data_IF_319044030008
#
_entry.id   IF_319044030008
#
_cell.length_a   1.000
_cell.length_b   1.000
_cell.length_c   1.000
_cell.angle_alpha   90.00
_cell.angle_beta   90.00
_cell.angle_gamma   90.00
#
_symmetry.space_group_name_H-M   'P 1'
#
loop_
_entity.id
_entity.type
_entity.pdbx_description
1 polymer ?
#
# COMPACT_ATOMS: atom_id res chain seq x y z
N UNK A 1 -58.38 16.55 98.23
CA UNK A 1 -58.61 17.73 97.26
C UNK A 1 -57.40 18.28 96.74
N UNK A 2 -56.48 17.89 96.01
CA UNK A 2 -55.63 19.22 95.61
C UNK A 2 -54.87 18.04 94.20
N UNK A 3 -55.61 18.90 93.23
CA UNK A 3 -55.27 18.79 91.98
C UNK A 3 -53.80 19.05 90.90
N UNK A 4 -53.45 18.57 90.83
CA UNK A 4 -51.95 18.12 89.55
C UNK A 4 -51.83 18.70 88.57
N UNK A 5 -51.03 19.59 88.52
CA UNK A 5 -50.86 20.43 86.50
C UNK A 5 -49.96 19.05 85.50
N UNK A 6 -50.84 18.36 84.46
CA UNK A 6 -50.01 18.20 83.51
C UNK A 6 -48.85 18.57 83.04
N UNK A 7 -47.80 18.72 82.69
CA UNK A 7 -46.77 19.11 81.79
C UNK A 7 -46.61 18.29 80.69
N UNK A 8 -46.99 18.92 79.54
CA UNK A 8 -46.82 18.61 78.00
C UNK A 8 -44.91 18.95 77.77
N UNK A 9 -44.68 17.94 77.55
CA UNK A 9 -43.23 17.75 76.57
C UNK A 9 -43.24 17.50 75.00
N UNK A 10 -43.13 18.57 74.58
CA UNK A 10 -43.01 18.72 73.15
C UNK A 10 -41.73 18.34 72.54
N UNK A 11 -41.81 16.95 71.89
CA UNK A 11 -40.94 16.55 71.48
C UNK A 11 -40.73 17.06 69.97
N UNK A 12 -39.58 18.06 69.88
CA UNK A 12 -39.43 18.96 68.25
C UNK A 12 -38.40 17.34 67.47
N UNK A 13 -39.05 17.15 66.38
CA UNK A 13 -38.40 16.37 65.46
C UNK A 13 -38.01 17.03 64.71
N UNK A 14 -36.32 17.49 64.66
CA UNK A 14 -35.19 17.52 63.98
C UNK A 14 -34.92 16.97 62.33
N UNK A 15 -35.64 17.68 61.39
CA UNK A 15 -35.90 17.00 59.81
C UNK A 15 -33.97 17.27 59.52
N UNK A 16 -32.78 16.44 59.49
CA UNK A 16 -32.03 16.41 58.94
C UNK A 16 -32.06 16.10 57.36
N UNK A 17 -31.92 17.03 56.72
CA UNK A 17 -31.99 16.90 55.39
C UNK A 17 -30.38 16.68 54.88
N UNK A 18 -30.73 14.84 54.72
CA UNK A 18 -29.34 14.48 53.61
C UNK A 18 -29.06 15.26 52.30
N UNK A 19 -28.51 16.26 51.77
CA UNK A 19 -27.72 16.68 51.02
C UNK A 19 -27.51 15.86 50.30
N UNK A 20 -27.88 15.15 49.02
CA UNK A 20 -27.40 14.10 48.07
C UNK A 20 -26.27 15.10 47.66
N UNK A 21 -25.12 14.71 47.67
CA UNK A 21 -24.19 15.14 46.69
C UNK A 21 -24.12 14.06 45.88
N UNK A 22 -24.55 14.74 44.12
CA UNK A 22 -24.71 13.92 43.47
C UNK A 22 -22.99 14.41 42.47
N UNK A 23 -22.37 13.23 42.70
CA UNK A 23 -21.44 13.11 41.93
C UNK A 23 -21.68 13.27 40.50
N UNK A 24 -20.99 14.28 39.86
CA UNK A 24 -21.26 14.04 37.87
C UNK A 24 -20.54 13.08 37.71
N UNK A 25 -21.18 11.78 36.87
CA UNK A 25 -20.78 10.92 35.82
C UNK A 25 -19.37 11.43 35.51
N UNK A 26 -18.02 10.82 36.37
CA UNK A 26 -17.00 11.09 35.25
C UNK A 26 -17.57 11.13 34.17
N UNK A 27 -16.57 12.18 33.02
CA UNK A 27 -17.14 12.09 31.92
C UNK A 27 -15.88 10.93 31.24
N UNK A 28 -16.53 9.93 30.77
CA UNK A 28 -15.41 8.96 30.63
C UNK A 28 -15.06 9.30 29.30
N UNK A 29 -13.86 9.08 29.69
CA UNK A 29 -12.24 9.51 28.89
C UNK A 29 -12.45 8.44 27.76
N UNK A 30 -12.63 9.44 26.67
CA UNK A 30 -12.71 8.12 24.88
C UNK A 30 -11.44 8.05 24.86
N UNK A 31 -11.36 6.69 25.61
CA UNK A 31 -9.84 6.18 24.98
C UNK A 31 -10.45 6.57 23.52
N UNK A 32 -9.05 7.29 23.21
CA UNK A 32 -8.47 7.08 21.33
C UNK A 32 -8.63 5.96 20.64
N UNK A 33 -9.06 5.54 19.73
CA UNK A 33 -9.36 4.54 18.99
C UNK A 33 -7.93 4.11 18.77
N UNK A 34 -7.22 2.77 18.98
CA UNK A 34 -5.70 2.82 18.36
C UNK A 34 -5.82 1.73 17.27
N UNK A 35 -5.15 2.12 16.15
CA UNK A 35 -4.67 1.17 15.22
C UNK A 35 -3.51 0.69 14.83
N UNK A 36 -3.11 -0.65 14.29
CA UNK A 36 -2.07 -1.11 14.21
C UNK A 36 -1.31 -1.12 13.31
N UNK A 37 -0.29 -0.44 12.27
CA UNK A 37 -0.03 -0.41 10.90
C UNK A 37 0.99 -1.08 10.92
N UNK A 38 0.87 -2.44 10.40
CA UNK A 38 2.24 -3.67 10.41
C UNK A 38 2.43 -3.78 8.63
N UNK A 39 4.12 -3.66 8.33
CA UNK A 39 4.47 -3.52 6.67
C UNK A 39 5.26 -4.41 6.81
N UNK A 40 5.03 -4.82 5.72
CA UNK A 40 5.94 -5.84 5.39
C UNK A 40 7.79 -5.40 5.15
N UNK A 41 7.96 -4.35 4.72
CA UNK A 41 9.45 -4.12 4.80
C UNK A 41 10.34 -2.19 4.47
N UNK A 42 10.49 -1.72 5.29
CA UNK A 42 10.64 -0.55 5.11
C UNK A 42 11.64 -0.22 4.08
N UNK A 43 12.54 -1.11 3.87
CA UNK A 43 13.37 -1.21 2.65
C UNK A 43 13.02 -0.93 1.24
N UNK A 44 11.48 -1.33 1.16
CA UNK A 44 10.71 -1.13 -0.08
C UNK A 44 10.39 0.60 0.20
N UNK A 45 11.04 1.78 -0.58
CA UNK A 45 11.05 3.41 -0.54
C UNK A 45 9.83 3.73 0.23
N UNK A 46 8.64 3.61 -0.89
CA UNK A 46 7.48 3.87 -0.53
C UNK A 46 6.78 3.75 0.57
N UNK A 47 6.89 2.72 1.54
CA UNK A 47 6.19 2.42 2.69
C UNK A 47 6.21 3.04 3.63
N UNK A 48 7.63 4.33 3.95
CA UNK A 48 7.65 4.77 5.01
C UNK A 48 7.00 5.98 4.12
N UNK A 49 6.80 6.49 3.38
CA UNK A 49 5.43 7.36 2.65
C UNK A 49 4.25 7.14 2.82
N UNK A 50 4.12 5.82 2.68
CA UNK A 50 2.56 5.25 3.19
C UNK A 50 2.11 5.47 4.88
N UNK A 51 2.94 4.65 5.61
CA UNK A 51 2.84 5.33 6.87
C UNK A 51 2.62 6.34 7.21
N UNK A 52 3.70 7.48 7.00
CA UNK A 52 3.81 8.79 7.29
C UNK A 52 2.15 9.65 6.74
N UNK A 53 1.97 9.17 5.47
CA UNK A 53 0.44 9.41 5.02
C UNK A 53 -0.58 9.22 6.06
N UNK A 54 -0.79 7.59 6.14
CA UNK A 54 -1.22 7.22 7.37
C UNK A 54 -1.57 8.00 8.53
N UNK A 55 -0.52 8.03 9.31
CA UNK A 55 -0.59 8.21 10.77
C UNK A 55 -0.48 9.67 10.63
N UNK A 56 -0.50 10.44 9.59
CA UNK A 56 -0.86 11.85 9.48
C UNK A 56 -2.71 11.96 9.65
N UNK A 57 -3.37 11.06 8.79
CA UNK A 57 -4.67 11.20 8.64
C UNK A 57 -5.46 10.26 10.02
N UNK A 58 -5.21 9.28 10.35
CA UNK A 58 -5.04 8.49 11.45
C UNK A 58 -5.40 9.46 12.66
N UNK A 59 -4.32 10.52 12.71
CA UNK A 59 -4.14 11.46 14.28
C UNK A 59 -5.67 12.95 13.84
N UNK A 60 -5.93 13.29 12.27
CA UNK A 60 -6.52 14.45 12.24
C UNK A 60 -8.08 13.47 12.72
N UNK A 61 -8.42 12.54 12.69
CA UNK A 61 -9.25 11.49 12.64
C UNK A 61 -9.13 11.34 14.48
N UNK A 62 -8.33 11.59 15.04
CA UNK A 62 -8.74 11.34 16.82
C UNK A 62 -8.14 9.81 17.35
N UNK A 63 -7.54 9.29 15.96
CA UNK A 63 -6.80 7.52 16.33
C UNK A 63 -4.94 8.09 16.78
N UNK A 64 -4.95 6.80 17.66
CA UNK A 64 -3.79 6.62 17.55
C UNK A 64 -3.23 5.61 16.99
N UNK A 65 -1.95 6.00 16.47
CA UNK A 65 -1.52 4.32 15.32
C UNK A 65 0.00 4.01 16.11
N UNK A 66 0.41 2.98 16.12
CA UNK A 66 1.56 2.35 17.05
C UNK A 66 1.65 1.55 15.35
N UNK A 67 3.09 1.69 14.41
CA UNK A 67 3.44 0.97 13.84
C UNK A 67 4.96 -0.39 14.23
N UNK A 68 4.70 -1.24 13.32
CA UNK A 68 5.80 -2.35 13.14
C UNK A 68 5.88 -2.72 11.61
N UNK A 69 7.48 -2.96 11.29
CA UNK A 69 8.18 -3.27 10.09
C UNK A 69 8.71 -4.67 10.88
N UNK A 70 8.01 -5.64 9.48
CA UNK A 70 8.59 -7.29 9.71
C UNK A 70 9.42 -7.16 9.07
N UNK A 71 10.37 -6.36 8.36
CA UNK A 71 11.94 -6.79 7.50
C UNK A 71 11.83 -7.73 6.34
N UNK A 72 10.91 -8.17 6.23
CA UNK A 72 10.50 -9.37 4.83
C UNK A 72 10.69 -10.75 5.68
N UNK A 73 10.10 -10.61 7.02
CA UNK A 73 10.03 -12.14 7.82
C UNK A 73 8.51 -12.23 8.35
N UNK A 74 7.97 -13.14 7.55
CA UNK A 74 6.46 -13.69 7.92
C UNK A 74 6.29 -14.54 9.60
N UNK A 75 7.23 -14.61 10.14
CA UNK A 75 7.14 -15.22 11.64
C UNK A 75 7.52 -14.17 12.60
N UNK A 76 7.84 -13.04 11.64
CA UNK A 76 8.28 -11.59 12.70
C UNK A 76 7.12 -10.78 12.43
N UNK A 77 6.35 -10.95 11.98
CA UNK A 77 5.08 -10.30 11.50
C UNK A 77 4.26 -10.62 12.26
N UNK A 78 3.92 -12.13 12.02
CA UNK A 78 2.91 -12.82 12.94
C UNK A 78 3.10 -12.36 14.75
N UNK A 79 4.31 -12.01 15.14
CA UNK A 79 4.47 -12.44 16.34
C UNK A 79 4.72 -10.58 17.06
N UNK A 80 4.85 -9.89 15.90
CA UNK A 80 4.25 -8.33 15.92
C UNK A 80 2.88 -7.88 15.98
N UNK A 81 2.51 -8.94 15.23
CA UNK A 81 0.60 -8.60 14.79
C UNK A 81 0.20 -9.10 16.38
N UNK A 82 0.76 -10.18 16.75
CA UNK A 82 0.32 -10.28 18.08
C UNK A 82 0.78 -9.03 19.39
N UNK A 83 1.53 -8.96 18.89
CA UNK A 83 2.22 -7.71 19.94
C UNK A 83 1.15 -6.38 19.99
N UNK A 84 0.64 -6.27 18.81
CA UNK A 84 0.17 -4.84 18.70
C UNK A 84 -1.29 -5.07 19.48
N UNK A 85 -1.97 -6.16 19.33
CA UNK A 85 -3.51 -7.28 19.59
C UNK A 85 -2.97 -7.07 20.90
N UNK A 86 -2.39 -7.20 21.78
CA UNK A 86 -1.91 -7.06 23.26
C UNK A 86 -1.85 -5.92 23.70
N UNK A 87 -1.01 -4.78 22.74
CA UNK A 87 -1.19 -3.50 22.96
C UNK A 87 -2.52 -2.61 22.64
N UNK A 88 -3.47 -3.56 22.72
CA UNK A 88 -5.49 -2.80 22.66
C UNK A 88 -5.97 -2.27 21.02
N UNK A 89 -4.85 -3.09 20.37
CA UNK A 89 -4.78 -1.88 18.96
C UNK A 89 -6.58 -2.69 18.13
N UNK A 90 -7.43 -1.86 18.10
CA UNK A 90 -8.87 -2.11 17.87
C UNK A 90 -8.94 -2.79 15.82
N UNK A 91 -8.34 -2.37 15.54
CA UNK A 91 -7.74 -2.58 14.18
C UNK A 91 -6.07 -2.74 13.57
N UNK A 92 -6.32 -3.82 12.57
CA UNK A 92 -5.04 -3.75 11.76
C UNK A 92 -5.21 -3.41 10.51
N UNK A 93 -4.05 -2.66 9.88
CA UNK A 93 -3.65 -2.37 8.74
C UNK A 93 -2.43 -3.45 8.55
N UNK A 94 -2.55 -4.07 7.51
CA UNK A 94 -1.69 -5.32 7.41
C UNK A 94 -1.36 -5.15 5.87
N UNK A 95 -0.23 -4.93 5.30
CA UNK A 95 0.90 -5.06 4.37
C UNK A 95 1.77 -6.44 3.99
N UNK A 96 0.82 -7.29 3.88
CA UNK A 96 1.89 -8.71 4.29
C UNK A 96 3.02 -8.77 3.46
N UNK A 97 3.94 -9.24 3.92
CA UNK A 97 4.84 -9.98 2.83
C UNK A 97 4.81 -11.09 1.95
N UNK A 98 3.95 -12.11 3.04
CA UNK A 98 3.31 -13.42 1.94
C UNK A 98 2.18 -13.23 2.07
N UNK A 99 1.62 -13.39 1.05
CA UNK A 99 -0.20 -12.92 0.81
C UNK A 99 -1.13 -13.84 1.73
N UNK A 100 -0.46 -15.11 1.04
CA UNK A 100 -1.26 -16.69 1.59
C UNK A 100 -0.46 -16.78 2.96
N UNK A 101 0.90 -16.89 4.10
CA UNK A 101 0.94 -16.91 5.24
C UNK A 101 0.26 -16.07 6.17
N UNK A 102 -0.32 -14.70 5.61
CA UNK A 102 -1.26 -13.38 6.31
C UNK A 102 -2.37 -14.43 6.87
N UNK A 103 -2.55 -14.71 6.38
CA UNK A 103 -4.17 -15.32 6.68
C UNK A 103 -3.99 -15.59 8.06
N UNK A 104 -3.02 -16.61 8.61
CA UNK A 104 -2.87 -16.53 10.41
C UNK A 104 -2.84 -15.39 10.99
N UNK A 105 -2.60 -14.24 10.60
CA UNK A 105 -2.70 -13.19 11.08
C UNK A 105 -3.94 -12.81 11.37
N UNK A 106 -4.31 -12.89 9.87
CA UNK A 106 -6.17 -12.47 10.22
C UNK A 106 -6.81 -13.41 10.87
N UNK A 107 -6.72 -14.66 10.80
CA UNK A 107 -7.85 -15.30 11.85
C UNK A 107 -7.26 -15.21 12.96
N UNK A 108 -6.12 -14.42 13.47
CA UNK A 108 -5.50 -14.38 15.13
C UNK A 108 -6.55 -13.02 15.40
N UNK A 109 -6.21 -11.91 14.74
CA UNK A 109 -6.88 -11.00 14.50
C UNK A 109 -8.11 -11.19 14.74
N UNK A 110 -8.71 -12.16 13.86
CA UNK A 110 -10.60 -11.94 14.20
C UNK A 110 -10.63 -13.33 15.48
N UNK A 111 -10.26 -13.51 16.07
CA UNK A 111 -10.52 -14.18 17.05
C UNK A 111 -10.17 -13.74 18.72
N UNK A 112 -9.26 -12.46 18.16
CA UNK A 112 -9.87 -11.61 19.41
C UNK A 112 -10.26 -10.13 19.07
N UNK A 113 -10.84 -10.73 18.33
CA UNK A 113 -12.09 -9.24 18.19
C UNK A 113 -11.65 -7.90 17.18
N UNK A 114 -10.39 -8.25 16.43
CA UNK A 114 -9.30 -7.45 16.08
C UNK A 114 -10.11 -6.81 14.86
N UNK A 115 -10.46 -6.23 13.73
CA UNK A 115 -10.80 -5.94 12.56
C UNK A 115 -9.45 -5.90 12.02
N UNK A 116 -9.12 -6.50 10.53
CA UNK A 116 -8.15 -6.17 9.48
C UNK A 116 -8.67 -5.43 8.08
N UNK A 117 -7.73 -4.44 8.05
CA UNK A 117 -7.83 -3.51 6.60
C UNK A 117 -6.24 -4.58 5.95
N UNK A 118 -6.53 -5.25 4.74
CA UNK A 118 -5.39 -5.73 3.50
C UNK A 118 -5.64 -4.36 2.70
N UNK A 119 -4.55 -3.75 3.21
CA UNK A 119 -3.75 -2.48 2.51
C UNK A 119 -2.78 -2.57 1.14
N UNK A 120 -2.78 -2.43 -0.53
CA UNK A 120 -2.43 -2.50 -1.00
C UNK A 120 -1.81 -3.86 -1.56
N UNK A 121 -1.26 -4.91 -0.85
CA UNK A 121 -1.83 -6.58 -1.14
C UNK A 121 -2.66 -7.09 -0.78
N UNK A 122 -3.82 -7.90 -1.78
CA UNK A 122 -5.24 -8.74 -0.90
C UNK A 122 -4.64 -9.87 -0.26
N UNK A 123 -5.06 -10.07 0.69
CA UNK A 123 -5.13 -11.69 1.49
C UNK A 123 -6.16 -12.40 1.18
N UNK A 124 -5.29 -13.16 0.33
CA UNK A 124 -6.44 -14.09 -0.23
C UNK A 124 -7.11 -15.44 0.96
N UNK A 125 -8.55 -15.68 0.54
CA UNK A 125 -8.95 -16.90 1.24
C UNK A 125 -9.28 -16.94 3.35
N UNK A 126 -9.13 -15.29 3.01
CA UNK A 126 -9.48 -15.13 4.43
C UNK A 126 -10.21 -13.96 5.06
N UNK A 127 -11.03 -13.53 6.34
CA UNK A 127 -11.72 -12.86 6.76
C UNK A 127 -11.57 -11.42 6.64
N UNK A 128 -10.83 -10.88 6.24
CA UNK A 128 -10.49 -9.08 6.44
C UNK A 128 -11.80 -8.68 6.25
N UNK A 129 -11.54 -7.86 6.67
CA UNK A 129 -13.25 -6.40 6.27
C UNK A 129 -13.16 -5.90 5.30
N UNK A 130 -11.80 -4.74 5.23
CA UNK A 130 -11.73 -3.97 3.56
C UNK A 130 -10.36 -4.38 3.18
N UNK A 131 -10.47 -4.04 1.71
CA UNK A 131 -9.24 -3.96 1.27
C UNK A 131 -9.03 -2.30 0.62
N UNK A 132 -8.03 -2.24 0.97
CA UNK A 132 -7.69 -0.74 0.47
C UNK A 132 -6.29 -0.48 -0.15
N UNK A 133 -6.14 -0.52 -2.06
CA UNK A 133 -5.81 -0.68 -2.79
C UNK A 133 -5.94 -0.20 -4.15
N UNK A 134 -5.40 -0.97 -5.03
CA UNK A 134 -5.05 -0.45 -6.86
C UNK A 134 -5.50 -1.68 -7.09
N UNK A 135 -5.86 -1.65 -8.61
CA UNK A 135 -6.33 -2.50 -9.52
C UNK A 135 -4.98 -2.60 -10.30
N UNK A 136 -4.15 -3.98 -10.07
CA UNK A 136 -3.10 -4.55 -9.88
C UNK A 136 -2.87 -4.89 -11.57
N UNK A 137 -4.47 -5.76 -12.09
CA UNK A 137 -4.38 -6.16 -13.02
C UNK A 137 -4.54 -4.72 -14.67
N UNK A 138 -4.52 -3.53 -14.15
CA UNK A 138 -4.93 -2.50 -14.73
C UNK A 138 -3.48 -1.83 -14.74
N UNK A 139 -2.90 -2.45 -13.48
CA UNK A 139 -1.14 -1.33 -13.69
C UNK A 139 -0.84 -2.18 -14.61
N UNK A 140 -0.91 -3.80 -14.56
CA UNK A 140 0.03 -5.02 -15.56
C UNK A 140 -0.16 -4.45 -17.22
N UNK A 141 -2.00 -4.29 -17.44
CA UNK A 141 -2.11 -3.42 -19.09
C UNK A 141 -1.70 -2.32 -19.35
N UNK A 142 -1.63 -1.15 -18.24
CA UNK A 142 -1.21 -0.35 -18.61
C UNK A 142 0.29 -0.33 -18.75
N UNK A 143 1.07 -0.79 -18.05
CA UNK A 143 2.93 -1.25 -18.78
C UNK A 143 2.90 -1.80 -19.76
N UNK A 144 2.23 -2.58 -20.44
CA UNK A 144 2.22 -3.46 -21.69
C UNK A 144 1.43 -2.63 -22.85
N UNK A 145 0.78 -1.77 -22.32
CA UNK A 145 0.35 -0.84 -23.38
C UNK A 145 1.02 0.18 -23.98
N UNK A 146 1.99 0.76 -23.09
CA UNK A 146 2.94 1.90 -23.04
C UNK A 146 4.24 0.67 -23.66
N UNK A 147 4.54 -0.24 -23.59
CA UNK A 147 5.64 -0.99 -24.18
C UNK A 147 5.29 -0.88 -25.73
N UNK A 148 3.80 -1.09 -26.03
CA UNK A 148 3.85 -1.62 -27.48
C UNK A 148 4.00 -0.17 -28.20
N UNK A 149 3.54 0.80 -27.04
CA UNK A 149 3.40 2.09 -27.93
C UNK A 149 4.79 2.43 -28.66
N UNK A 150 5.74 1.79 -28.16
CA UNK A 150 7.32 2.30 -28.41
C UNK A 150 8.08 1.32 -28.93
N UNK A 151 7.67 -0.09 -28.73
CA UNK A 151 8.28 -1.30 -29.46
C UNK A 151 7.22 -2.15 -29.80
N UNK A 152 6.26 -1.46 -30.54
CA UNK A 152 5.22 -2.71 -30.90
C UNK A 152 5.98 -4.28 -31.79
N UNK A 153 7.21 -4.07 -32.04
CA UNK A 153 8.04 -5.46 -32.07
C UNK A 153 8.97 -5.91 -31.67
N UNK A 154 9.10 -7.46 -31.58
CA UNK A 154 10.63 -7.46 -31.38
C UNK A 154 10.52 -8.20 -30.01
N UNK A 155 11.69 -8.77 -29.34
CA UNK A 155 11.98 -9.79 -27.78
C UNK A 155 11.11 -8.98 -26.53
N UNK A 156 10.15 -9.51 -25.69
CA UNK A 156 10.14 -8.79 -24.71
C UNK A 156 10.38 -9.49 -23.31
N UNK A 157 10.84 -8.75 -22.39
CA UNK A 157 11.04 -9.42 -21.00
C UNK A 157 9.82 -9.49 -20.02
N UNK A 158 9.29 -9.62 -19.51
CA UNK A 158 8.54 -10.20 -18.45
C UNK A 158 9.32 -10.09 -17.10
N UNK A 159 9.27 -8.84 -16.26
CA UNK A 159 10.12 -8.72 -15.17
C UNK A 159 9.22 -8.14 -13.92
N UNK A 160 8.64 -9.19 -13.33
CA UNK A 160 7.66 -9.64 -12.37
C UNK A 160 8.72 -8.97 -10.92
N UNK A 161 7.41 -8.86 -9.66
CA UNK A 161 8.21 -8.98 -8.54
C UNK A 161 8.29 -10.07 -7.84
N UNK A 162 8.09 -9.96 -6.26
CA UNK A 162 7.89 -11.56 -5.03
C UNK A 162 6.97 -12.05 -5.84
N UNK A 163 7.44 -13.24 -5.85
CA UNK A 163 6.80 -14.49 -6.39
C UNK A 163 5.35 -14.54 -5.01
N UNK A 164 5.82 -14.08 -3.59
CA UNK A 164 4.51 -14.14 -2.46
C UNK A 164 3.97 -13.24 -2.85
N UNK A 165 4.04 -12.31 -3.65
CA UNK A 165 2.86 -11.06 -3.52
C UNK A 165 2.10 -11.15 -4.84
N UNK A 166 0.94 -11.39 -4.17
CA UNK A 166 0.06 -11.45 -5.27
C UNK A 166 -0.45 -10.36 -6.35
N UNK A 167 -0.09 -8.91 -6.05
CA UNK A 167 0.14 -8.03 -6.76
C UNK A 167 1.53 -8.05 -7.87
N UNK A 168 2.37 -8.81 -7.77
CA UNK A 168 3.23 -9.57 -8.89
C UNK A 168 2.35 -10.04 -10.23
N UNK A 169 1.54 -11.38 -9.11
CA UNK A 169 0.70 -12.28 -9.99
C UNK A 169 -0.37 -11.48 -10.94
N UNK A 170 -1.07 -10.68 -10.39
CA UNK A 170 -1.99 -10.23 -11.22
C UNK A 170 -1.69 -9.14 -11.91
N UNK A 171 -0.31 -7.98 -11.64
CA UNK A 171 0.41 -7.12 -12.71
C UNK A 171 0.52 -7.98 -13.99
N UNK A 172 1.05 -9.64 -13.91
CA UNK A 172 1.61 -10.43 -15.07
C UNK A 172 0.37 -10.80 -15.84
N UNK A 173 -0.82 -11.20 -15.46
CA UNK A 173 -1.69 -11.14 -16.21
C UNK A 173 -2.25 -10.15 -16.58
N UNK A 174 -2.43 -8.65 -16.01
CA UNK A 174 -2.87 -7.77 -17.02
C UNK A 174 -1.49 -7.33 -18.23
N UNK A 175 -0.29 -7.94 -17.88
CA UNK A 175 0.67 -7.67 -18.80
C UNK A 175 0.93 -8.54 -19.66
N UNK A 176 0.18 -10.24 -19.82
CA UNK A 176 -0.28 -11.33 -20.47
C UNK A 176 -0.91 -10.68 -21.17
N UNK A 177 -2.44 -10.20 -21.07
CA UNK A 177 -3.40 -9.90 -21.66
C UNK A 177 -3.56 -8.77 -22.59
N UNK A 178 -2.93 -8.27 -22.31
CA UNK A 178 -2.42 -6.48 -23.12
C UNK A 178 -1.58 -7.18 -24.12
N UNK A 179 -0.71 -8.51 -23.98
CA UNK A 179 0.31 -8.77 -25.28
C UNK A 179 -0.01 -9.62 -25.86
N UNK A 180 -0.78 -11.07 -25.59
CA UNK A 180 -1.36 -12.08 -26.28
C UNK A 180 -1.32 -11.37 -27.68
N UNK A 181 -2.53 -10.91 -27.97
CA UNK A 181 -2.63 -10.10 -29.75
C UNK A 181 -1.76 -10.00 -30.42
N UNK A 182 -0.59 -9.30 -29.76
CA UNK A 182 0.82 -9.27 -30.64
C UNK A 182 1.63 -10.60 -30.70
N UNK A 183 1.69 -11.00 -29.47
CA UNK A 183 2.30 -12.79 -29.18
C UNK A 183 1.68 -13.32 -30.43
N UNK A 184 0.15 -13.61 -30.43
CA UNK A 184 -0.42 -14.19 -31.32
C UNK A 184 -0.48 -14.15 -32.91
N UNK A 185 0.03 -12.77 -33.16
CA UNK A 185 0.45 -12.67 -34.49
C UNK A 185 1.72 -12.65 -34.58
N UNK A 186 3.10 -13.17 -34.33
CA UNK A 186 4.02 -12.90 -34.00
C UNK A 186 4.95 -11.56 -34.27
N UNK A 187 4.40 -10.52 -33.83
CA UNK A 187 4.63 -9.23 -33.77
C UNK A 187 5.57 -9.57 -32.05
N UNK A 188 5.39 -9.38 -31.29
CA UNK A 188 6.36 -9.84 -30.51
C UNK A 188 6.47 -11.50 -29.58
N UNK A 189 7.67 -11.50 -29.32
CA UNK A 189 8.28 -12.31 -28.78
C UNK A 189 8.60 -12.80 -26.70
N UNK A 190 7.72 -13.23 -26.29
CA UNK A 190 8.07 -13.22 -24.73
C UNK A 190 9.47 -14.17 -24.42
N UNK A 191 10.48 -13.62 -24.49
CA UNK A 191 11.70 -14.69 -24.42
C UNK A 191 12.40 -14.59 -22.74
N UNK A 192 11.32 -14.05 -21.80
CA UNK A 192 11.76 -14.64 -20.08
C UNK A 192 10.67 -13.93 -19.49
N UNK A 193 10.45 -14.44 -18.52
CA UNK A 193 9.51 -14.19 -17.64
C UNK A 193 10.71 -14.30 -16.25
N UNK A 194 10.64 -13.09 -15.59
CA UNK A 194 11.76 -13.00 -14.44
C UNK A 194 10.91 -12.62 -12.92
N UNK A 195 11.22 -13.45 -12.69
CA UNK A 195 10.74 -13.13 -11.01
C UNK A 195 12.07 -12.41 -9.59
N UNK A 196 11.51 -11.42 -9.18
CA UNK A 196 12.43 -10.75 -8.24
C UNK A 196 12.20 -10.98 -6.83
N UNK A 197 12.55 -12.19 -6.02
CA UNK A 197 12.09 -12.08 -4.87
C UNK A 197 12.23 -10.83 -3.95
N UNK A 198 11.50 -10.59 -3.34
CA UNK A 198 11.59 -9.67 -1.82
C UNK A 198 11.56 -8.02 -2.89
N UNK A 199 11.41 -8.09 -4.33
CA UNK A 199 11.40 -7.36 -5.39
C UNK A 199 12.71 -6.79 -5.23
N UNK A 200 13.42 -7.37 -5.21
CA UNK A 200 15.30 -6.99 -5.37
C UNK A 200 16.25 -6.74 -6.25
N UNK A 201 16.38 -5.05 -6.67
CA UNK A 201 16.77 -4.52 -7.74
C UNK A 201 17.74 -5.26 -8.29
N UNK A 202 19.16 -6.14 -7.40
CA UNK A 202 20.07 -6.68 -7.51
C UNK A 202 19.79 -8.42 -7.88
N UNK A 203 18.96 -8.81 -7.97
CA UNK A 203 18.51 -9.73 -8.59
C UNK A 203 17.60 -9.38 -9.87
N UNK A 204 16.98 -8.69 -10.29
CA UNK A 204 16.95 -7.79 -11.24
C UNK A 204 17.74 -7.64 -12.40
N UNK A 205 18.93 -7.14 -11.78
CA UNK A 205 20.06 -7.00 -12.49
C UNK A 205 20.52 -8.04 -12.83
N UNK A 206 21.25 -9.29 -12.34
CA UNK A 206 21.38 -10.31 -12.78
C UNK A 206 20.86 -10.72 -13.57
N UNK A 207 19.40 -11.37 -13.40
CA UNK A 207 18.57 -11.98 -14.42
C UNK A 207 18.04 -11.49 -15.69
N UNK A 208 18.39 -10.18 -15.45
CA UNK A 208 18.34 -9.25 -17.19
C UNK A 208 19.62 -9.08 -17.49
N UNK A 209 20.63 -9.36 -17.07
CA UNK A 209 22.13 -9.39 -17.68
C UNK A 209 21.48 -10.84 -18.43
N UNK A 210 21.32 -11.69 -18.32
CA UNK A 210 21.43 -13.03 -18.12
C UNK A 210 20.50 -13.06 -19.71
N UNK A 211 19.25 -12.23 -19.41
CA UNK A 211 18.22 -12.37 -20.81
C UNK A 211 18.72 -11.52 -21.72
N UNK A 212 19.50 -10.61 -21.61
CA UNK A 212 20.17 -9.79 -22.47
C UNK A 212 21.24 -10.77 -23.16
N UNK A 213 22.08 -11.70 -22.46
CA UNK A 213 23.00 -12.16 -23.06
C UNK A 213 22.49 -13.31 -24.41
N UNK A 214 21.29 -14.29 -23.72
CA UNK A 214 20.86 -15.10 -23.85
C UNK A 214 19.92 -15.10 -24.97
N UNK A 215 19.83 -13.76 -25.19
CA UNK A 215 18.86 -13.32 -26.56
C UNK A 215 19.68 -12.08 -27.43
N UNK A 216 21.58 -12.69 -27.46
CA UNK A 216 22.39 -11.81 -28.40
C UNK A 216 21.92 -10.27 -28.09
N UNK A 217 21.71 -9.88 -27.23
CA UNK A 217 21.11 -7.95 -26.89
C UNK A 217 20.31 -7.60 -28.00
N UNK A 218 19.15 -8.65 -28.47
CA UNK A 218 18.16 -8.32 -29.41
C UNK A 218 16.79 -8.48 -28.52
N UNK A 219 16.71 -6.96 -27.15
CA UNK A 219 15.54 -7.04 -26.58
C UNK A 219 14.83 -5.88 -26.88
N UNK A 220 13.62 -5.82 -26.98
CA UNK A 220 13.07 -4.89 -27.56
C UNK A 220 12.21 -3.88 -26.44
N UNK A 221 12.10 -4.26 -25.17
CA UNK A 221 11.20 -4.09 -24.23
C UNK A 221 11.04 -4.90 -22.89
N UNK A 222 11.20 -4.15 -21.72
CA UNK A 222 11.17 -4.88 -20.41
C UNK A 222 10.10 -4.32 -19.85
N UNK A 223 9.31 -5.12 -19.35
CA UNK A 223 7.56 -4.62 -18.43
C UNK A 223 8.10 -5.03 -17.23
N UNK A 224 8.62 -4.05 -16.49
CA UNK A 224 8.89 -4.24 -15.03
C UNK A 224 7.83 -3.95 -14.46
N UNK A 225 7.71 -4.73 -13.36
CA UNK A 225 6.71 -4.70 -12.51
C UNK A 225 6.64 -3.37 -11.56
N UNK A 226 7.69 -2.98 -11.33
CA UNK A 226 7.90 -1.64 -10.28
C UNK A 226 9.05 -0.79 -10.93
N UNK A 227 9.42 0.15 -9.94
CA UNK A 227 10.63 1.33 -10.67
C UNK A 227 12.33 0.91 -10.27
N UNK A 228 11.93 -0.12 -9.07
CA UNK A 228 12.93 -0.71 -8.02
C UNK A 228 13.93 -1.61 -8.89
N UNK A 229 12.90 -2.56 -9.38
CA UNK A 229 13.23 -3.81 -10.15
C UNK A 229 14.01 -3.03 -11.85
N UNK A 230 13.13 -2.15 -12.17
CA UNK A 230 13.10 -1.72 -13.53
C UNK A 230 14.87 -0.67 -13.06
N UNK A 231 15.16 -0.37 -12.04
CA UNK A 231 16.27 0.48 -11.97
C UNK A 231 17.34 -1.03 -12.33
N UNK A 232 17.46 -1.77 -11.79
CA UNK A 232 18.40 -3.17 -12.00
C UNK A 232 18.39 -3.68 -13.41
N UNK A 233 17.29 -3.42 -14.01
CA UNK A 233 17.31 -3.89 -15.82
C UNK A 233 17.95 -2.56 -16.38
N UNK A 234 17.84 -1.40 -15.44
CA UNK A 234 18.31 -0.62 -16.67
C UNK A 234 19.29 -0.49 -16.38
N UNK A 235 20.42 -0.76 -15.47
CA UNK A 235 21.79 -1.24 -14.82
C UNK A 235 22.21 -2.15 -15.68
N UNK A 236 21.70 -2.66 -16.08
CA UNK A 236 22.18 -4.24 -17.22
C UNK A 236 22.35 -4.25 -18.15
N UNK A 237 20.78 -3.03 -18.90
CA UNK A 237 20.73 -2.24 -20.21
C UNK A 237 22.05 -0.94 -20.28
N UNK A 238 22.49 -0.21 -19.38
CA UNK A 238 23.53 0.30 -19.35
C UNK A 238 25.44 -0.05 -19.50
N UNK A 239 25.00 -1.23 -18.64
CA UNK A 239 26.25 -2.66 -19.10
C UNK A 239 26.46 -2.68 -20.39
N UNK A 240 25.44 -2.98 -21.23
CA UNK A 240 24.96 -3.71 -22.57
C UNK A 240 25.33 -2.93 -23.50
N UNK A 241 25.27 -1.39 -23.04
CA UNK A 241 25.03 -0.38 -24.07
C UNK A 241 23.65 0.00 -24.57
N UNK A 242 22.56 -0.71 -24.01
CA UNK A 242 21.46 -0.84 -24.72
C UNK A 242 20.61 0.15 -24.11
N UNK A 243 20.41 0.92 -22.82
CA UNK A 243 19.86 2.39 -22.03
C UNK A 243 19.30 2.90 -22.78
N UNK A 244 18.04 3.85 -22.83
CA UNK A 244 17.82 4.60 -23.42
C UNK A 244 17.24 3.99 -24.96
N UNK A 245 17.48 2.66 -25.40
CA UNK A 245 17.32 2.10 -26.54
C UNK A 245 16.27 0.66 -26.66
N UNK A 246 16.23 0.41 -25.35
CA UNK A 246 15.24 -0.82 -24.99
C UNK A 246 14.11 -0.14 -24.04
N UNK A 247 12.46 -0.24 -24.24
CA UNK A 247 11.99 0.33 -23.72
C UNK A 247 11.79 -0.40 -22.24
N UNK A 248 11.19 0.29 -20.95
CA UNK A 248 11.21 -0.42 -20.08
C UNK A 248 10.07 0.27 -19.25
N UNK A 249 9.17 -0.44 -18.40
CA UNK A 249 7.64 0.19 -17.66
C UNK A 249 8.33 0.25 -16.10
N UNK A 250 7.68 0.75 -15.24
CA UNK A 250 7.75 0.65 -13.92
C UNK A 250 6.62 1.13 -13.26
N UNK A 251 6.68 1.21 -11.99
CA UNK A 251 5.26 1.61 -11.26
C UNK A 251 5.96 2.28 -9.98
N UNK A 252 5.28 3.08 -9.14
CA UNK A 252 5.57 3.64 -8.16
C UNK A 252 5.99 5.28 -8.22
N UNK A 253 6.38 5.97 -8.93
CA UNK A 253 6.85 6.99 -9.51
C UNK A 253 8.16 7.61 -8.62
N UNK A 254 8.86 6.46 -7.72
CA UNK A 254 10.22 6.57 -7.54
C UNK A 254 10.93 8.05 -7.92
N UNK A 255 11.82 8.79 -6.55
CA UNK A 255 12.65 10.04 -7.58
C UNK A 255 13.44 9.09 -8.52
N UNK A 256 13.83 8.12 -8.54
CA UNK A 256 14.96 7.42 -9.18
C UNK A 256 14.55 7.18 -10.89
N UNK A 257 13.08 6.83 -11.00
CA UNK A 257 12.32 6.55 -11.77
C UNK A 257 11.56 7.50 -12.29
N UNK A 258 11.43 8.63 -11.94
CA UNK A 258 10.95 10.13 -12.61
C UNK A 258 12.85 10.54 -13.08
N UNK A 259 13.68 10.49 -12.79
CA UNK A 259 14.87 11.15 -13.13
C UNK A 259 15.31 9.88 -14.27
N UNK A 260 15.08 8.90 -14.31
CA UNK A 260 15.35 7.90 -15.55
C UNK A 260 14.37 8.10 -16.83
N UNK A 261 12.83 8.78 -16.39
CA UNK A 261 11.99 9.06 -17.64
C UNK A 261 12.56 10.49 -18.14
N UNK A 262 12.76 11.63 -17.36
CA UNK A 262 13.89 12.44 -17.97
C UNK A 262 14.88 12.44 -18.63
N UNK A 263 15.60 11.20 -18.42
CA UNK A 263 16.66 11.03 -19.04
C UNK A 263 16.18 10.28 -20.01
N UNK A 264 15.01 9.89 -20.71
CA UNK A 264 15.03 8.98 -21.39
C UNK A 264 15.52 7.31 -21.64
N UNK A 265 15.85 7.05 -19.68
CA UNK A 265 16.55 5.60 -19.91
C UNK A 265 15.20 4.42 -18.94
N UNK A 266 14.49 5.07 -19.05
CA UNK A 266 13.14 4.29 -18.86
C UNK A 266 11.79 4.99 -19.46
N UNK A 267 10.93 4.60 -19.44
CA UNK A 267 9.84 5.25 -20.61
C UNK A 267 8.81 5.40 -20.16
N UNK A 268 8.14 5.09 -19.03
CA UNK A 268 7.01 5.14 -17.99
C UNK A 268 7.14 4.41 -16.75
N UNK A 269 6.40 5.97 -15.49
CA UNK A 269 6.51 4.35 -14.08
C UNK A 269 4.84 4.33 -14.32
N UNK A 270 3.81 4.02 -13.47
CA UNK A 270 2.70 4.36 -13.07
C UNK A 270 2.70 4.16 -11.49
N UNK A 271 1.84 5.58 -11.58
CA UNK A 271 1.69 6.60 -10.19
C UNK A 271 0.57 6.21 -9.42
N UNK A 272 0.44 5.87 -8.17
CA UNK A 272 -0.38 6.06 -7.27
C UNK A 272 -0.80 6.78 -6.44
N UNK A 273 -1.88 7.83 -6.02
CA UNK A 273 -1.56 9.20 -5.05
C UNK A 273 -1.47 8.08 -3.26
N UNK A 274 -0.47 8.34 -3.36
CA UNK A 274 -0.01 7.15 -2.37
C UNK A 274 -0.52 8.02 -0.72
N UNK A 275 -0.49 9.65 -0.92
CA UNK A 275 -1.02 10.05 0.39
C UNK A 275 -2.80 9.87 0.54
N UNK A 276 -3.51 9.73 -0.68
CA UNK A 276 -4.89 9.67 -0.74
C UNK A 276 -5.01 8.09 -0.60
N UNK A 277 -4.06 7.20 -1.26
CA UNK A 277 -4.70 5.64 -0.57
C UNK A 277 -4.74 5.28 0.79
N UNK A 278 -3.28 6.06 1.61
CA UNK A 278 -3.24 5.91 2.93
C UNK A 278 -4.39 6.62 3.76
N UNK A 279 -4.81 7.51 3.08
CA UNK A 279 -5.64 8.76 3.88
C UNK A 279 -6.97 7.91 3.77
N UNK A 280 -7.47 6.95 2.79
CA UNK A 280 -8.79 6.09 2.54
C UNK A 280 -8.47 4.67 3.71
N UNK A 281 -7.20 4.09 4.10
CA UNK A 281 -6.91 3.22 5.10
C UNK A 281 -7.37 3.66 6.15
N UNK A 282 -6.74 4.69 6.71
CA UNK A 282 -6.40 5.58 7.93
C UNK A 282 -8.37 5.55 8.43
N UNK A 283 -9.20 6.29 7.12
CA UNK A 283 -10.65 6.07 7.27
C UNK A 283 -11.16 4.95 7.69
N UNK A 284 -10.87 4.46 7.00
CA UNK A 284 -11.30 2.80 7.16
C UNK A 284 -10.82 2.43 8.08
N UNK A 285 -9.62 2.48 8.47
CA UNK A 285 -9.15 1.32 10.01
C UNK A 285 -9.71 2.33 11.04
N UNK A 286 -9.94 3.77 11.06
CA UNK A 286 -10.30 3.69 12.35
C UNK A 286 -11.97 3.97 12.34
N UNK A 287 -12.65 3.75 11.19
CA UNK A 287 -13.90 3.74 11.13
C UNK A 287 -14.13 2.04 12.11
N UNK A 288 -13.26 1.33 11.42
CA UNK A 288 -13.32 -0.37 11.93
C UNK A 288 -13.27 -0.23 13.38
N UNK A 289 -12.26 0.87 14.09
CA UNK A 289 -11.69 0.69 15.52
C UNK A 289 -12.50 1.06 16.42
N UNK A 290 -13.57 2.37 15.42
CA UNK A 290 -14.93 2.68 16.49
C UNK A 290 -16.45 1.56 16.26
N UNK A 291 -16.36 0.25 15.83
CA UNK A 291 -17.56 -0.02 15.45
C UNK A 291 -18.23 0.11 14.54
N UNK A 292 -18.12 1.00 13.44
CA UNK A 292 -18.46 1.71 12.41
C UNK A 292 -18.34 0.66 11.08
N UNK A 293 -19.17 0.57 9.94
CA UNK A 293 -18.76 -0.17 8.60
C UNK A 293 -17.73 0.41 7.97
N UNK A 294 -17.05 -0.31 6.99
CA UNK A 294 -15.82 0.45 6.68
C UNK A 294 -16.70 1.02 4.84
N UNK A 295 -15.95 2.13 4.91
CA UNK A 295 -16.73 3.03 3.23
C UNK A 295 -15.77 2.11 1.85
N UNK A 296 -16.56 2.05 1.22
CA UNK A 296 -15.73 1.38 0.16
C UNK A 296 -16.43 1.83 -1.44
N UNK A 297 -15.63 1.76 -2.42
CA UNK A 297 -16.02 1.82 -3.96
C UNK A 297 -16.39 1.16 -4.98
N UNK A 298 -16.57 -0.59 -4.29
CA UNK A 298 -16.53 -1.83 -4.70
C UNK A 298 -16.60 -2.81 -3.94
N UNK A 299 -16.03 -3.59 -4.76
CA UNK A 299 -16.02 -5.07 -4.10
C UNK A 299 -15.09 -5.90 -4.64
N UNK A 300 -14.28 -6.36 -3.69
CA UNK A 300 -13.27 -7.83 -4.69
C UNK A 300 -13.46 -8.91 -3.88
N UNK A 301 -13.57 -10.02 -4.94
CA UNK A 301 -13.65 -11.82 -4.45
C UNK A 301 -11.97 -11.69 -3.85
N UNK A 302 -11.82 -12.23 -3.01
CA UNK A 302 -10.46 -12.91 -1.63
C UNK A 302 -10.58 -13.87 -2.45
N UNK A 303 -11.09 -14.46 -2.67
CA UNK A 303 -10.87 -16.29 -3.07
C UNK A 303 -12.21 -16.95 -1.64
N UNK A 304 -12.16 -16.28 -0.86
CA UNK A 304 -13.16 -16.45 0.12
C UNK A 304 -14.64 -16.29 0.09
N UNK A 305 -15.12 -15.06 -0.25
CA UNK A 305 -15.84 -14.34 -0.16
C UNK A 305 -15.90 -12.86 -1.09
N UNK A 306 -16.82 -12.02 -1.34
CA UNK A 306 -16.73 -11.08 -2.04
C UNK A 306 -16.65 -9.98 -0.78
N UNK A 307 -15.66 -8.85 -0.53
CA UNK A 307 -15.28 -7.87 0.54
C UNK A 307 -15.36 -6.63 -0.25
N UNK A 308 -15.58 -4.94 1.07
CA UNK A 308 -15.80 -4.44 0.52
C UNK A 308 -14.09 -3.69 0.37
N UNK A 309 -14.34 -3.06 -0.92
CA UNK A 309 -12.84 -2.86 -1.33
C UNK A 309 -12.62 -0.96 -1.83
N UNK A 310 -11.91 -0.47 -1.68
CA UNK A 310 -11.66 0.63 -2.01
C UNK A 310 -10.53 0.53 -3.22
N UNK A 311 -10.36 1.04 -4.26
CA UNK A 311 -9.38 1.09 -5.53
C UNK A 311 -9.49 2.66 -5.40
N UNK A 312 -8.11 2.70 -5.19
CA UNK A 312 -7.21 4.34 -5.63
C UNK A 312 -7.14 4.50 -7.44
N UNK A 313 -7.38 5.77 -7.83
CA UNK A 313 -7.10 5.77 -9.16
C UNK A 313 -5.14 5.39 -9.37
N UNK A 314 -5.28 5.27 -10.77
CA UNK A 314 -3.72 4.86 -11.66
C UNK A 314 -3.70 5.82 -12.53
N UNK A 315 -2.13 6.36 -12.43
CA UNK A 315 -1.86 7.12 -13.79
C UNK A 315 -0.70 6.32 -14.47
N UNK A 316 -0.69 6.61 -15.44
CA UNK A 316 0.29 6.33 -16.28
C UNK A 316 1.06 7.62 -16.32
N UNK A 317 2.61 8.18 -16.04
CA UNK A 317 3.37 8.97 -15.98
C UNK A 317 4.35 8.60 -16.92
N UNK A 318 5.08 9.33 -18.18
CA UNK A 318 5.82 9.73 -18.63
C UNK A 318 6.79 10.84 -19.12
N UNK A 319 7.37 10.74 -19.78
CA UNK A 319 8.44 12.45 -19.80
C UNK A 319 7.06 13.72 -20.60
N UNK A 320 6.19 13.24 -20.71
CA UNK A 320 4.81 14.53 -21.18
C UNK A 320 4.18 14.88 -20.20
N UNK A 321 4.05 14.20 -19.40
CA UNK A 321 3.31 14.67 -17.97
C UNK A 321 3.49 14.24 -16.66
N UNK A 322 4.84 14.39 -16.72
CA UNK A 322 5.77 14.17 -15.17
C UNK A 322 5.39 15.54 -14.35
N UNK A 323 5.48 16.57 -15.06
CA UNK A 323 4.87 17.81 -14.56
C UNK A 323 2.97 18.38 -13.88
N UNK A 324 2.54 17.42 -14.73
CA UNK A 324 0.57 17.58 -14.57
C UNK A 324 0.53 16.69 -13.49
N UNK A 325 1.49 15.54 -13.47
CA UNK A 325 0.86 14.83 -12.46
C UNK A 325 1.71 14.60 -11.37
N UNK A 326 3.01 13.64 -11.03
CA UNK A 326 3.25 13.66 -9.99
C UNK A 326 4.86 15.12 -9.22
N UNK A 327 4.65 16.00 -9.80
CA UNK A 327 5.10 17.18 -9.04
C UNK A 327 4.06 17.96 -9.01
N UNK A 328 2.75 18.11 -9.97
CA UNK A 328 1.83 18.43 -9.56
C UNK A 328 1.02 18.50 -8.45
N UNK A 329 0.98 17.34 -7.81
CA UNK A 329 0.26 16.18 -6.98
C UNK A 329 1.25 16.48 -5.22
N UNK A 330 2.32 17.41 -5.83
CA UNK A 330 3.39 17.67 -4.39
C UNK A 330 4.26 15.96 -4.06
N UNK A 331 3.83 15.13 -4.94
CA UNK A 331 4.65 13.73 -4.65
C UNK A 331 6.03 13.69 -4.74
N UNK A 332 6.68 14.43 -5.76
CA UNK A 332 7.48 14.64 -6.19
C UNK A 332 8.22 16.58 -6.26
N UNK A 333 9.23 16.36 -5.69
CA UNK A 333 9.53 17.90 -5.32
C UNK A 333 10.68 18.55 -6.47
N UNK A 334 9.77 19.37 -7.45
CA UNK A 334 10.77 20.07 -8.76
C UNK A 334 12.09 20.23 -8.39
N UNK A 335 12.12 20.75 -7.19
CA UNK A 335 14.11 21.50 -7.51
C UNK A 335 14.83 20.44 -6.84
N UNK A 336 14.30 19.38 -6.17
CA UNK A 336 14.82 17.86 -6.06
C UNK A 336 15.15 16.96 -7.72
N UNK A 337 13.88 17.22 -8.43
CA UNK A 337 14.40 16.82 -9.51
C UNK A 337 15.25 17.91 -10.82
N UNK A 338 15.14 19.09 -10.25
CA UNK A 338 16.08 19.73 -11.04
C UNK A 338 17.15 20.03 -10.84
N UNK A 339 17.38 19.64 -9.20
CA UNK A 339 19.13 19.24 -8.91
C UNK A 339 19.96 18.27 -9.45
N UNK A 340 19.26 17.21 -9.96
CA UNK A 340 19.66 15.86 -10.41
C UNK A 340 19.84 15.84 -11.77
N UNK A 341 19.55 17.14 -12.76
CA UNK A 341 19.00 16.81 -13.83
C UNK A 341 19.80 18.30 -14.55
N UNK A 342 20.58 18.22 -15.83
CA UNK A 342 21.10 19.18 -16.62
C UNK A 342 19.43 20.03 -16.97
N UNK A 343 19.37 21.62 -17.35
CA UNK A 343 18.14 22.45 -17.91
C UNK A 343 17.57 21.53 -18.49
N UNK A 344 18.24 21.03 -19.47
CA UNK A 344 17.61 20.69 -21.04
C UNK A 344 16.61 20.02 -20.92
N UNK A 345 16.94 18.83 -19.73
CA UNK A 345 16.14 17.65 -19.26
C UNK A 345 15.08 18.13 -18.09
N UNK A 346 14.53 19.00 -17.57
CA UNK A 346 14.03 19.51 -17.07
C UNK A 346 12.73 18.81 -17.38
N UNK A 347 11.58 18.80 -16.39
CA UNK A 347 10.06 18.54 -17.16
C UNK A 347 9.60 19.92 -17.51
N UNK A 348 8.94 20.20 -18.72
CA UNK A 348 8.27 21.48 -19.51
C UNK A 348 7.25 21.35 -19.08
#
# INVERSE_FOLDING_TARGET
MLSAPRLCFGLALSLVTLGGFSVPPAAAQSDKPKVGFLIDSLKIERWQTDLDAFAKRAKELGADVVSEDANGNDDLMLKQAKKLIDQHVKTLVLVPHDTDKAVRIVEFAKSKGVSVVSYDRLIRNSDIDVFVGVDSVAIGEMQAKAMLAVAPKGNYVLLEGSPTDINAHMMLEGQKKALQPYVDRGDIKIVAELWCQDWNPALAYTQVSDAIEKNHKAVAAIVASNDGTAGGAIQALKESKLDGTVAVSGQDADLAAVIRILKGTQTMTVYKPLAALAGQAAENAVALASGKQPTATGTIDNGKHSIPAVFAPIVAVDKSNVKDTVIKDGFQKIDTIRAALPPSQWPK
#
